data_IF_585339448917
#
_entry.id   IF_585339448917
#
_cell.length_a   1.000
_cell.length_b   1.000
_cell.length_c   1.000
_cell.angle_alpha   90.00
_cell.angle_beta   90.00
_cell.angle_gamma   90.00
#
_symmetry.space_group_name_H-M   'P 1'
#
loop_
_entity.id
_entity.type
_entity.pdbx_description
1 polymer ?
#
# COMPACT_ATOMS: atom_id res chain seq x y z
N UNK A 1 3.81 15.77 12.38
CA UNK A 1 4.83 15.36 11.21
C UNK A 1 6.11 16.83 11.26
N UNK A 2 5.53 17.89 10.91
CA UNK A 2 6.87 19.13 10.71
C UNK A 2 7.36 18.48 12.77
N UNK A 3 6.84 18.73 13.91
CA UNK A 3 7.52 18.95 14.85
C UNK A 3 8.53 17.90 15.19
N UNK A 4 8.48 16.86 14.69
CA UNK A 4 8.81 15.49 15.14
C UNK A 4 10.43 15.26 14.14
N UNK A 5 10.20 15.88 12.97
CA UNK A 5 11.06 16.27 12.09
C UNK A 5 12.34 17.83 12.77
N UNK A 6 11.28 18.57 13.06
CA UNK A 6 12.51 19.56 14.09
C UNK A 6 12.96 18.58 15.12
N UNK A 7 12.26 17.76 15.58
CA UNK A 7 13.33 17.53 17.27
C UNK A 7 14.49 16.22 17.12
N UNK A 8 14.06 15.66 15.74
CA UNK A 8 15.49 14.44 15.01
C UNK A 8 16.33 15.70 14.75
N UNK A 9 15.52 17.09 13.78
CA UNK A 9 17.29 17.69 13.14
C UNK A 9 17.72 18.54 14.32
N UNK A 10 17.01 18.85 15.67
CA UNK A 10 17.99 19.30 16.92
C UNK A 10 18.75 18.12 17.58
N UNK A 11 18.29 16.81 17.27
CA UNK A 11 19.28 16.10 17.79
C UNK A 11 20.48 15.28 16.67
N UNK A 12 20.19 15.38 15.69
CA UNK A 12 21.23 14.92 14.86
C UNK A 12 22.42 16.48 15.03
N UNK A 13 21.93 17.85 15.07
CA UNK A 13 22.86 18.87 15.28
C UNK A 13 23.39 18.70 16.47
N UNK A 14 23.08 18.14 17.74
CA UNK A 14 23.42 18.09 18.75
C UNK A 14 24.68 16.79 19.03
N UNK A 15 24.25 15.85 17.80
CA UNK A 15 25.51 14.85 18.01
C UNK A 15 26.23 15.18 17.43
N UNK A 16 26.01 16.09 16.28
CA UNK A 16 27.43 16.99 15.61
C UNK A 16 28.07 17.87 16.97
N UNK A 17 27.27 18.22 17.57
CA UNK A 17 28.37 19.69 18.21
C UNK A 17 29.09 18.55 19.15
N UNK A 18 28.29 17.54 19.69
CA UNK A 18 28.49 16.71 20.61
C UNK A 18 30.15 15.34 20.47
N UNK A 19 30.10 15.22 19.21
CA UNK A 19 31.14 14.61 18.16
C UNK A 19 32.69 14.92 18.51
N UNK A 20 33.37 14.68 19.84
CA UNK A 20 34.77 15.25 20.58
C UNK A 20 35.54 14.40 19.70
N UNK A 21 35.63 13.56 18.28
CA UNK A 21 36.52 13.14 17.33
C UNK A 21 36.21 13.09 16.37
N UNK A 22 36.62 14.61 15.98
CA UNK A 22 36.90 15.30 14.50
C UNK A 22 37.47 14.43 13.74
N UNK A 23 38.20 12.74 13.68
CA UNK A 23 39.34 12.59 12.86
C UNK A 23 38.16 11.72 12.30
N UNK A 24 37.50 11.17 12.60
CA UNK A 24 36.44 10.09 11.76
C UNK A 24 35.37 11.26 10.34
N UNK A 25 35.94 11.45 9.59
CA UNK A 25 35.28 12.23 8.49
C UNK A 25 33.98 11.16 8.30
N UNK A 26 34.11 9.99 7.74
CA UNK A 26 33.13 9.47 7.46
C UNK A 26 31.91 9.30 8.54
N UNK A 27 31.61 8.98 9.67
CA UNK A 27 30.60 9.09 10.44
C UNK A 27 30.07 10.51 10.22
N UNK A 28 31.21 11.82 10.51
CA UNK A 28 30.60 13.12 10.03
C UNK A 28 29.93 13.68 9.08
N UNK A 29 30.13 12.75 7.96
CA UNK A 29 29.80 12.62 6.59
C UNK A 29 28.22 12.35 6.47
N UNK A 30 28.27 11.30 6.89
CA UNK A 30 26.76 10.09 7.13
C UNK A 30 26.10 11.00 7.83
N UNK A 31 26.34 11.62 9.37
CA UNK A 31 25.31 12.59 9.71
C UNK A 31 25.04 13.74 8.99
N UNK A 32 25.94 14.38 8.77
CA UNK A 32 26.18 15.66 8.11
C UNK A 32 24.59 15.31 6.53
N UNK A 33 24.99 14.48 5.72
CA UNK A 33 23.56 13.88 5.04
C UNK A 33 22.77 13.28 5.45
N UNK A 34 22.52 12.84 6.00
CA UNK A 34 21.32 12.46 7.24
C UNK A 34 20.43 13.73 7.81
N UNK A 35 21.18 15.16 8.25
CA UNK A 35 20.78 16.14 8.87
C UNK A 35 20.33 17.21 7.21
N UNK A 36 21.48 16.76 6.15
CA UNK A 36 20.79 17.48 5.14
C UNK A 36 19.72 17.15 4.33
N UNK A 37 19.70 15.65 4.10
CA UNK A 37 18.15 15.09 4.09
C UNK A 37 16.72 15.33 4.88
N UNK A 38 17.02 15.26 6.15
CA UNK A 38 15.65 15.92 7.11
C UNK A 38 15.77 17.42 6.49
N UNK A 39 16.39 17.82 6.78
CA UNK A 39 16.03 19.75 6.16
C UNK A 39 15.38 19.81 5.25
N UNK A 40 16.02 19.16 4.06
CA UNK A 40 15.50 18.96 2.60
C UNK A 40 14.34 19.08 2.35
N UNK A 41 13.55 17.82 3.16
CA UNK A 41 11.99 17.29 3.61
C UNK A 41 11.37 18.35 4.30
N UNK A 42 11.89 19.04 5.30
CA UNK A 42 11.60 20.12 5.75
C UNK A 42 10.63 21.39 5.21
N UNK A 43 12.09 21.94 4.16
CA UNK A 43 11.74 22.50 3.41
C UNK A 43 10.60 22.49 2.27
N UNK A 44 10.60 21.39 1.89
CA UNK A 44 9.91 20.70 0.60
C UNK A 44 8.44 20.89 1.56
N UNK A 45 8.36 20.36 2.88
CA UNK A 45 6.83 20.55 3.70
C UNK A 45 6.43 21.77 4.26
N UNK A 46 7.49 22.89 3.81
CA UNK A 46 7.20 24.62 4.08
C UNK A 46 7.40 25.24 3.10
N UNK A 47 8.09 24.65 1.96
CA UNK A 47 7.74 25.61 0.48
C UNK A 47 6.33 25.22 -0.52
N UNK A 48 6.26 23.67 -0.64
CA UNK A 48 5.64 22.90 -1.69
C UNK A 48 4.04 22.56 -0.69
N UNK A 49 4.32 22.07 0.54
CA UNK A 49 2.86 21.54 0.75
C UNK A 49 1.80 22.56 1.63
N UNK A 50 2.96 24.02 1.85
CA UNK A 50 2.17 25.10 2.49
C UNK A 50 1.23 25.94 1.16
N UNK A 51 1.69 26.13 0.32
CA UNK A 51 0.99 26.64 -1.33
C UNK A 51 0.24 25.02 -1.49
N UNK A 52 0.16 23.73 -1.24
CA UNK A 52 -0.94 22.93 -1.46
C UNK A 52 -1.99 23.06 -0.06
N UNK A 53 -2.46 23.83 0.54
CA UNK A 53 -4.14 24.11 0.94
C UNK A 53 -4.42 23.79 -0.27
N UNK A 54 -5.21 22.22 -0.47
CA UNK A 54 -6.20 21.37 -1.21
C UNK A 54 -7.62 22.65 -0.79
N UNK A 55 -7.46 23.75 -1.56
CA UNK A 55 -8.40 24.70 -2.00
C UNK A 55 -9.75 23.53 -2.58
N UNK A 56 -10.50 23.49 -1.28
CA UNK A 56 -11.60 21.98 -1.88
C UNK A 56 -12.69 23.01 -2.60
N UNK A 57 -12.64 24.25 -2.68
CA UNK A 57 -13.13 25.14 -3.40
C UNK A 57 -13.16 24.71 -5.07
N UNK A 58 -12.06 24.66 -5.34
CA UNK A 58 -11.77 24.59 -7.07
C UNK A 58 -11.73 23.09 -7.30
N UNK A 59 -11.98 21.90 -6.51
CA UNK A 59 -11.80 20.57 -7.02
C UNK A 59 -13.44 19.92 -7.40
N UNK A 60 -13.69 20.30 -8.50
CA UNK A 60 -15.46 20.09 -9.55
C UNK A 60 -15.36 18.24 -8.92
N UNK A 61 -14.57 17.74 -8.37
CA UNK A 61 -15.03 16.60 -7.85
C UNK A 61 -15.48 16.30 -6.71
N UNK A 62 -14.77 17.34 -5.71
CA UNK A 62 -15.20 17.25 -4.43
C UNK A 62 -16.56 18.14 -4.37
N UNK A 63 -16.96 18.88 -5.10
CA UNK A 63 -18.13 19.83 -4.96
C UNK A 63 -19.07 18.71 -5.16
N UNK A 64 -18.90 17.83 -5.98
CA UNK A 64 -19.83 16.59 -6.91
C UNK A 64 -19.87 15.47 -5.57
N UNK A 65 -19.09 15.44 -5.01
CA UNK A 65 -19.07 14.58 -3.83
C UNK A 65 -20.07 14.95 -2.46
N UNK A 66 -19.70 16.28 -2.54
CA UNK A 66 -20.72 17.20 -1.31
C UNK A 66 -21.80 17.10 -1.73
N UNK A 67 -22.43 17.34 -3.05
CA UNK A 67 -23.85 17.44 -3.96
C UNK A 67 -24.20 15.94 -3.08
N UNK A 68 -23.49 15.08 -3.52
CA UNK A 68 -24.05 13.60 -3.81
C UNK A 68 -24.21 13.06 -2.20
N UNK A 69 -23.64 13.24 -1.04
CA UNK A 69 -23.27 13.46 0.06
C UNK A 69 -24.39 13.65 0.86
N UNK A 70 -24.60 15.28 0.43
CA UNK A 70 -26.10 15.78 1.19
C UNK A 70 -27.40 15.32 0.84
N UNK A 71 -27.12 15.22 -0.38
CA UNK A 71 -28.79 14.42 -1.14
C UNK A 71 -29.42 12.67 -0.28
N UNK A 72 -27.50 11.77 0.20
CA UNK A 72 -28.03 10.73 0.96
C UNK A 72 -28.54 10.75 2.02
N UNK A 73 -27.58 11.71 2.75
CA UNK A 73 -28.37 12.35 4.42
C UNK A 73 -29.51 12.98 4.02
N UNK A 74 -29.84 14.03 3.46
CA UNK A 74 -31.35 14.25 3.13
C UNK A 74 -32.66 12.88 2.85
N UNK A 75 -32.24 12.32 2.23
CA UNK A 75 -32.97 11.08 1.53
C UNK A 75 -33.40 10.31 2.86
N UNK A 76 -32.37 9.90 3.63
CA UNK A 76 -32.24 8.92 5.09
C UNK A 76 -33.36 9.25 5.64
N UNK A 77 -33.42 10.93 6.30
CA UNK A 77 -34.05 11.92 6.97
C UNK A 77 -35.99 11.34 6.70
N UNK A 78 -36.15 10.97 5.51
CA UNK A 78 -37.07 10.84 5.30
C UNK A 78 -37.75 9.18 5.83
N UNK A 79 -36.90 8.35 6.44
CA UNK A 79 -36.89 7.03 6.57
C UNK A 79 -37.68 6.94 8.28
N UNK A 80 -38.81 6.89 8.95
CA UNK A 80 -39.36 6.93 9.96
C UNK A 80 -37.98 6.16 10.73
N UNK A 81 -37.64 6.48 12.22
CA UNK A 81 -36.39 5.93 13.09
C UNK A 81 -36.82 4.75 13.40
N UNK A 82 -38.57 4.69 13.93
CA UNK A 82 -39.34 3.74 14.14
C UNK A 82 -39.78 2.71 13.18
N UNK A 83 -39.29 1.87 13.15
CA UNK A 83 -40.33 0.74 12.32
C UNK A 83 -41.50 0.28 13.02
N UNK A 84 -42.69 0.42 12.49
CA UNK A 84 -44.26 -0.02 12.64
C UNK A 84 -44.18 -1.40 13.27
N UNK A 85 -43.51 -2.26 12.61
CA UNK A 85 -43.63 -4.01 12.86
C UNK A 85 -42.18 -4.28 13.82
N UNK A 86 -42.08 -3.85 15.13
CA UNK A 86 -40.58 -4.15 15.91
C UNK A 86 -41.26 -5.26 16.14
N UNK A 87 -42.01 -5.79 16.25
CA UNK A 87 -42.65 -7.74 16.83
C UNK A 87 -41.92 -8.21 15.50
N UNK A 88 -42.07 -8.25 14.32
CA UNK A 88 -41.35 -8.84 13.32
C UNK A 88 -39.42 -9.21 13.72
N UNK A 89 -38.91 -7.80 13.52
CA UNK A 89 -37.63 -8.03 13.84
C UNK A 89 -36.90 -8.86 15.38
N UNK A 90 -38.14 -8.82 16.45
CA UNK A 90 -37.52 -9.44 17.67
C UNK A 90 -37.70 -10.84 17.35
N UNK A 91 -38.77 -11.36 16.63
CA UNK A 91 -39.05 -12.77 16.27
C UNK A 91 -38.25 -13.36 15.59
N UNK A 92 -37.30 -12.62 14.94
CA UNK A 92 -36.89 -13.43 13.80
C UNK A 92 -35.82 -14.44 14.13
N UNK A 93 -35.67 -15.61 14.03
CA UNK A 93 -34.82 -16.60 14.56
C UNK A 93 -32.96 -16.44 14.50
N UNK A 94 -32.74 -15.37 13.77
CA UNK A 94 -31.68 -14.97 13.55
C UNK A 94 -30.86 -13.56 14.97
N UNK A 95 -31.96 -13.45 14.98
CA UNK A 95 -31.86 -11.97 16.00
C UNK A 95 -31.83 -12.70 17.77
N UNK A 96 -32.16 -13.42 18.19
CA UNK A 96 -32.14 -14.36 18.95
C UNK A 96 -30.61 -14.60 19.49
N UNK A 97 -29.88 -15.23 18.15
CA UNK A 97 -28.60 -15.79 18.20
C UNK A 97 -27.53 -14.40 18.78
N UNK A 98 -28.17 -13.40 17.73
CA UNK A 98 -26.74 -12.54 17.69
C UNK A 98 -27.35 -11.63 19.16
N UNK A 99 -28.81 -11.49 19.65
CA UNK A 99 -28.60 -10.92 21.53
C UNK A 99 -27.93 -11.80 21.65
N UNK A 100 -27.99 -13.12 22.08
CA UNK A 100 -27.03 -13.81 22.82
C UNK A 100 -25.65 -13.41 22.72
N UNK A 101 -24.96 -13.13 21.17
CA UNK A 101 -23.35 -12.74 21.08
C UNK A 101 -23.21 -11.25 21.83
N UNK A 102 -24.26 -10.53 21.62
CA UNK A 102 -24.28 -9.45 22.33
C UNK A 102 -24.50 -9.50 23.66
N UNK A 103 -24.82 -9.94 24.42
CA UNK A 103 -24.78 -10.39 26.02
C UNK A 103 -23.68 -10.89 26.39
N UNK A 104 -22.84 -11.50 25.44
CA UNK A 104 -21.41 -12.38 26.14
C UNK A 104 -20.38 -11.28 25.57
N UNK A 105 -20.40 -10.09 25.26
CA UNK A 105 -19.31 -9.53 24.73
C UNK A 105 -19.07 -9.06 25.60
N UNK A 106 -17.74 -8.46 26.32
CA UNK A 106 -17.17 -7.90 27.37
C UNK A 106 -17.44 -6.36 27.37
N UNK A 107 -17.68 -5.80 28.74
CA UNK A 107 -18.35 -4.16 29.15
C UNK A 107 -17.13 -3.30 28.28
N UNK A 108 -17.37 -2.05 27.33
CA UNK A 108 -16.38 -1.49 26.54
C UNK A 108 -14.97 -1.17 27.36
N UNK A 109 -15.24 -1.09 28.51
CA UNK A 109 -13.87 -0.62 29.82
C UNK A 109 -13.19 -1.70 29.77
N UNK A 110 -13.92 -2.63 29.74
CA UNK A 110 -13.04 -4.27 29.93
C UNK A 110 -12.29 -4.37 28.64
N UNK A 111 -12.28 -3.93 27.45
CA UNK A 111 -12.21 -4.45 26.13
C UNK A 111 -10.62 -3.17 26.24
N UNK A 112 -10.62 -1.76 26.81
CA UNK A 112 -9.81 -1.18 26.51
C UNK A 112 -8.06 -1.64 27.47
N UNK A 113 -7.97 -2.11 28.61
CA UNK A 113 -7.18 -3.30 29.36
C UNK A 113 -6.71 -4.34 28.45
N UNK A 114 -7.40 -5.00 27.64
CA UNK A 114 -7.13 -6.16 26.92
C UNK A 114 -6.53 -5.94 25.96
N UNK A 115 -6.96 -4.61 25.30
CA UNK A 115 -6.09 -4.03 23.70
C UNK A 115 -4.77 -3.44 24.25
N UNK A 116 -4.86 -3.21 25.41
CA UNK A 116 -3.43 -2.53 26.07
C UNK A 116 -2.58 -3.43 26.23
N UNK A 117 -3.01 -4.22 26.37
CA UNK A 117 -2.15 -5.61 27.63
C UNK A 117 -1.34 -6.14 26.26
N UNK A 118 -2.65 -6.50 25.24
CA UNK A 118 -1.75 -7.47 23.87
C UNK A 118 -1.27 -6.26 23.02
N UNK A 119 -1.69 -5.29 23.39
CA UNK A 119 -0.74 -4.40 22.12
C UNK A 119 1.14 -4.16 23.07
N UNK A 120 0.94 -4.03 24.15
CA UNK A 120 1.93 -3.48 25.33
C UNK A 120 3.00 -4.82 25.06
N UNK A 121 3.09 -5.63 24.84
CA UNK A 121 4.01 -6.85 24.43
C UNK A 121 3.92 -8.30 23.81
N UNK A 122 4.69 -8.34 22.60
CA UNK A 122 4.70 -9.61 21.59
C UNK A 122 6.03 -10.43 22.56
N UNK A 123 5.60 -11.27 23.44
CA UNK A 123 6.58 -12.67 23.80
C UNK A 123 6.98 -13.09 22.95
N UNK A 124 8.24 -12.84 22.15
CA UNK A 124 8.58 -13.19 20.67
C UNK A 124 9.42 -14.57 21.68
N UNK A 125 8.60 -15.86 22.01
CA UNK A 125 9.60 -17.14 21.67
C UNK A 125 10.75 -17.20 20.68
N UNK A 126 11.79 -17.30 20.79
CA UNK A 126 13.34 -17.68 20.06
C UNK A 126 12.30 -18.79 19.10
N UNK A 127 12.17 -18.63 17.94
CA UNK A 127 11.91 -19.69 17.21
C UNK A 127 13.29 -19.91 16.31
N UNK A 128 13.59 -21.47 17.05
CA UNK A 128 14.44 -21.81 16.91
C UNK A 128 14.57 -22.25 15.24
N UNK A 129 14.92 -20.94 14.33
CA UNK A 129 15.27 -21.07 12.39
C UNK A 129 16.13 -21.80 12.10
N UNK A 130 16.67 -22.68 13.29
CA UNK A 130 17.97 -23.43 12.70
C UNK A 130 17.65 -25.08 12.03
N UNK A 131 16.19 -25.19 12.82
CA UNK A 131 15.51 -26.72 12.46
C UNK A 131 14.76 -26.73 11.21
N UNK A 132 14.64 -25.26 10.50
CA UNK A 132 13.44 -25.15 9.31
C UNK A 132 14.01 -24.65 8.02
N UNK A 133 15.38 -24.41 8.01
CA UNK A 133 16.16 -23.84 7.44
C UNK A 133 17.07 -25.19 5.99
N UNK A 134 16.31 -25.43 5.53
CA UNK A 134 16.37 -26.39 4.09
C UNK A 134 18.34 -26.36 3.85
N UNK A 135 19.11 -27.41 4.38
CA UNK A 135 20.29 -27.32 4.16
C UNK A 135 20.61 -27.39 2.58
N UNK A 136 22.13 -26.62 1.77
CA UNK A 136 22.66 -26.48 1.05
C UNK A 136 22.10 -28.03 0.00
N UNK A 137 22.03 -28.83 0.57
CA UNK A 137 21.96 -30.36 -0.06
C UNK A 137 20.70 -30.42 -0.83
N UNK A 138 19.82 -29.88 -0.08
CA UNK A 138 18.28 -30.10 -0.73
C UNK A 138 17.82 -28.89 -1.99
N UNK A 139 18.93 -28.04 -1.80
CA UNK A 139 18.81 -27.25 -3.51
C UNK A 139 19.15 -27.78 -4.58
N UNK A 140 19.93 -28.53 -4.48
CA UNK A 140 20.26 -29.60 -5.42
C UNK A 140 18.83 -30.50 -6.14
N UNK A 141 18.23 -30.87 -5.40
CA UNK A 141 16.87 -31.75 -5.94
C UNK A 141 15.77 -31.02 -6.54
N UNK A 142 15.64 -29.82 -6.85
CA UNK A 142 14.77 -28.93 -7.32
C UNK A 142 14.70 -28.79 -8.42
N UNK A 143 15.78 -29.59 -9.18
CA UNK A 143 15.45 -28.73 -11.02
C UNK A 143 14.64 -30.00 -11.44
N UNK A 144 13.87 -30.91 -11.08
CA UNK A 144 12.68 -32.11 -11.72
C UNK A 144 11.55 -31.90 -11.56
N UNK A 145 11.07 -30.42 -11.21
CA UNK A 145 9.42 -30.70 -10.71
C UNK A 145 9.15 -30.04 -12.37
N UNK A 146 7.95 -30.31 -12.37
CA UNK A 146 6.88 -30.37 -13.53
C UNK A 146 6.37 -29.32 -13.25
N UNK A 147 7.14 -28.25 -13.93
CA UNK A 147 6.52 -26.41 -14.08
C UNK A 147 5.10 -26.68 -13.89
N UNK A 148 4.53 -25.60 -13.60
CA UNK A 148 2.95 -25.37 -12.78
C UNK A 148 2.43 -25.17 -14.30
N UNK A 149 1.41 -25.59 -14.87
CA UNK A 149 0.53 -25.02 -15.73
C UNK A 149 0.32 -23.40 -16.31
N UNK A 150 0.41 -23.14 -14.70
CA UNK A 150 0.01 -21.44 -15.02
C UNK A 150 1.72 -20.92 -14.85
N UNK A 151 2.53 -21.64 -14.78
CA UNK A 151 4.31 -20.92 -15.30
C UNK A 151 4.30 -21.36 -17.01
N UNK A 152 3.34 -22.53 -17.45
CA UNK A 152 3.59 -22.11 -18.83
C UNK A 152 2.81 -21.74 -19.34
N UNK A 153 1.68 -20.60 -19.11
CA UNK A 153 0.66 -20.12 -19.74
C UNK A 153 1.66 -18.49 -19.52
N UNK A 154 1.65 -18.28 -18.17
CA UNK A 154 3.04 -16.96 -17.52
C UNK A 154 4.40 -16.71 -18.85
N UNK A 155 4.59 -17.60 -19.29
CA UNK A 155 5.67 -17.46 -20.44
C UNK A 155 5.41 -17.37 -21.80
N UNK A 156 3.73 -18.10 -22.00
CA UNK A 156 3.02 -17.91 -23.66
C UNK A 156 2.94 -15.86 -23.70
N UNK A 157 2.80 -15.36 -22.86
CA UNK A 157 2.57 -13.98 -22.67
C UNK A 157 3.13 -13.39 -22.31
N UNK A 158 3.51 -12.11 -23.49
CA UNK A 158 4.66 -11.24 -23.37
C UNK A 158 4.53 -9.75 -22.01
N UNK A 159 4.56 -10.11 -21.01
CA UNK A 159 4.64 -9.15 -19.94
C UNK A 159 5.52 -8.14 -20.49
N UNK A 160 4.30 -6.76 -20.45
CA UNK A 160 5.08 -5.40 -20.26
C UNK A 160 4.85 -4.85 -18.86
N UNK A 161 5.63 -4.09 -18.35
CA UNK A 161 5.21 -3.37 -16.96
C UNK A 161 4.38 -2.20 -17.56
N UNK A 162 3.76 -1.87 -16.38
CA UNK A 162 2.30 -0.60 -17.20
C UNK A 162 3.22 0.51 -17.43
N UNK A 163 4.61 0.77 -16.83
CA UNK A 163 5.20 2.47 -17.50
C UNK A 163 5.39 2.67 -18.77
N UNK A 164 5.95 0.54 -19.03
CA UNK A 164 6.90 0.80 -21.09
C UNK A 164 5.48 0.49 -21.36
N UNK A 165 4.61 0.19 -20.87
CA UNK A 165 3.04 0.29 -21.63
C UNK A 165 3.05 1.34 -22.22
N UNK A 166 2.81 2.28 -21.46
CA UNK A 166 2.27 4.31 -21.52
C UNK A 166 3.66 4.41 -22.09
N UNK A 167 4.90 4.29 -21.96
CA UNK A 167 5.79 4.87 -22.66
C UNK A 167 5.95 4.88 -24.50
N UNK A 168 5.75 3.12 -24.69
CA UNK A 168 5.51 2.40 -25.92
C UNK A 168 3.97 3.17 -26.89
N UNK A 169 3.15 3.08 -25.77
CA UNK A 169 2.04 3.92 -26.80
C UNK A 169 2.14 5.32 -26.86
N UNK A 170 2.89 6.09 -26.16
CA UNK A 170 3.58 7.39 -26.47
C UNK A 170 4.38 7.62 -27.47
N UNK A 171 5.61 7.16 -27.33
CA UNK A 171 6.69 7.33 -28.61
C UNK A 171 6.57 6.66 -29.78
N UNK A 172 5.95 5.43 -29.78
CA UNK A 172 6.18 4.58 -30.54
C UNK A 172 4.45 4.18 -31.20
N UNK A 173 3.64 4.62 -31.04
CA UNK A 173 2.03 4.08 -31.32
C UNK A 173 1.23 5.61 -31.41
N UNK A 174 1.90 6.41 -31.30
CA UNK A 174 1.49 8.09 -31.29
C UNK A 174 -0.14 7.81 -30.63
N UNK A 175 -0.11 7.57 -29.10
CA UNK A 175 -0.98 7.64 -28.55
C UNK A 175 -2.34 6.54 -29.20
N UNK A 176 -2.06 5.81 -30.15
CA UNK A 176 -2.99 4.58 -29.88
C UNK A 176 -2.66 3.58 -29.63
N UNK A 177 -3.20 3.54 -28.62
CA UNK A 177 -3.75 1.91 -27.79
C UNK A 177 -4.11 0.65 -28.33
N UNK A 178 -4.94 0.58 -29.82
CA UNK A 178 -5.37 -0.14 -30.27
C UNK A 178 -4.19 -0.87 -31.48
N UNK A 179 -2.61 -0.17 -31.61
CA UNK A 179 -2.24 -0.81 -32.24
C UNK A 179 -1.36 -1.17 -31.68
N UNK A 180 -0.62 -0.82 -30.44
CA UNK A 180 0.02 -1.06 -29.46
C UNK A 180 -0.65 -2.45 -29.10
N UNK A 181 -1.94 -3.22 -28.77
CA UNK A 181 -2.56 -4.07 -28.55
C UNK A 181 -2.50 -5.67 -29.53
N UNK A 182 -2.63 -4.38 -30.87
CA UNK A 182 -2.71 -5.74 -32.17
C UNK A 182 -1.14 -6.30 -32.16
N UNK A 183 -0.10 -5.10 -32.02
CA UNK A 183 1.47 -5.46 -31.81
C UNK A 183 1.35 -6.90 -30.88
N UNK A 184 1.03 -6.68 -29.86
CA UNK A 184 1.15 -7.53 -28.69
C UNK A 184 0.36 -8.97 -28.86
N UNK A 185 -1.00 -8.57 -29.52
CA UNK A 185 -1.28 -9.98 -30.29
C UNK A 185 -0.36 -11.09 -30.99
N UNK A 186 0.09 -10.12 -32.07
CA UNK A 186 0.47 -10.83 -32.96
C UNK A 186 2.59 -11.62 -32.35
N UNK A 187 3.04 -10.57 -31.56
CA UNK A 187 3.85 -10.92 -30.66
C UNK A 187 3.60 -11.93 -29.88
N UNK A 188 2.35 -12.59 -29.06
CA UNK A 188 2.08 -13.54 -28.51
C UNK A 188 1.67 -14.55 -29.60
N UNK A 189 1.53 -14.60 -30.76
CA UNK A 189 1.16 -15.47 -31.36
C UNK A 189 2.63 -16.29 -32.39
N UNK A 190 4.15 -15.68 -32.07
CA UNK A 190 5.33 -15.77 -32.48
C UNK A 190 6.26 -16.88 -31.74
N UNK A 191 5.97 -17.98 -31.86
CA UNK A 191 7.11 -18.37 -31.54
C UNK A 191 8.40 -18.92 -31.82
N UNK A 192 9.19 -18.63 -32.72
CA UNK A 192 9.89 -18.76 -33.49
C UNK A 192 10.43 -17.58 -33.64
N UNK A 193 12.36 -17.54 -33.32
CA UNK A 193 12.91 -16.04 -33.41
C UNK A 193 13.20 -15.77 -34.99
N UNK A 194 13.29 -16.54 -36.18
CA UNK A 194 13.29 -16.38 -37.23
C UNK A 194 11.97 -15.33 -37.66
N UNK A 195 10.73 -15.61 -37.15
CA UNK A 195 9.84 -15.27 -37.88
C UNK A 195 9.71 -14.18 -36.61
N UNK A 196 9.97 -13.98 -35.78
CA UNK A 196 10.22 -12.73 -35.32
C UNK A 196 11.17 -11.05 -35.73
N UNK A 197 12.12 -11.61 -36.22
CA UNK A 197 13.03 -10.73 -36.88
C UNK A 197 12.33 -10.23 -38.57
N UNK A 198 12.01 -11.55 -39.22
CA UNK A 198 10.95 -10.79 -40.39
C UNK A 198 9.89 -10.51 -39.85
N UNK A 199 9.08 -9.81 -38.85
CA UNK A 199 7.99 -9.46 -38.64
C UNK A 199 8.66 -7.62 -38.44
N UNK A 200 9.80 -7.62 -37.84
CA UNK A 200 10.49 -6.29 -37.79
C UNK A 200 10.97 -5.45 -39.05
N UNK A 201 11.51 -6.55 -39.39
CA UNK A 201 12.20 -5.99 -41.11
C UNK A 201 11.28 -5.53 -42.06
#
# INVERSE_FOLDING_TARGET
MKNKLKLELRKLSTEILTAENLDDVTSLYEISKNLYEKLAVLKFIEVELNDMEVDVSKNAIAAKFEEMANAVLDSNKSVPESNPHEEDIIQYPGMDTIKGFVSEMPSTDELEDVLTEFMSKPDLMKNDKELFTPTKADLKQAETLPKSLNDRLAKSNVKVDLNDRLAFVKHLFNDSMEDYNRVLSQLNTIDTEERSIAFIK
#
